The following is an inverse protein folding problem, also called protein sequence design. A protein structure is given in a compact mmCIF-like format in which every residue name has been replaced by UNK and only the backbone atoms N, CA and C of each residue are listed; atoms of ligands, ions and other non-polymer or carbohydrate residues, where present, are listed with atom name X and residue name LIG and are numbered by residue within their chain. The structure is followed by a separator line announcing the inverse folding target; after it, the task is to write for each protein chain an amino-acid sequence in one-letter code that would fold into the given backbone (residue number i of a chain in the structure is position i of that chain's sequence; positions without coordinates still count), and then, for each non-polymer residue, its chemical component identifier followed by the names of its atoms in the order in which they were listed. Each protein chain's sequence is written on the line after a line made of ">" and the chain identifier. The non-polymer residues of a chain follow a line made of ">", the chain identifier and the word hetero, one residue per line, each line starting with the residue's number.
data_IF_793526659497
#
_entry.id   IF_793526659497
#
_cell.length_a   1.000
_cell.length_b   1.000
_cell.length_c   1.000
_cell.angle_alpha   90.00
_cell.angle_beta   90.00
_cell.angle_gamma   90.00
#
_symmetry.space_group_name_H-M   'P 1'
#
loop_
_entity.id
_entity.type
_entity.pdbx_description
1 polymer ?
#
# COMPACT_ATOMS: atom_id res chain seq x y z
N UNK A 1 -4.79 8.19 -5.26
CA UNK A 1 -3.79 9.02 -5.05
C UNK A 1 -2.66 8.94 -3.99
N UNK A 2 -3.34 9.60 -2.78
CA UNK A 2 -2.74 9.43 -1.07
C UNK A 2 -1.55 8.33 -0.96
N UNK A 3 -2.85 6.98 -1.41
CA UNK A 3 -1.67 5.82 -1.00
C UNK A 3 -0.35 5.80 -1.73
N UNK A 4 -0.50 6.10 -3.18
CA UNK A 4 0.92 6.46 -4.23
C UNK A 4 2.07 7.05 -3.21
N UNK A 5 1.70 8.00 -2.59
CA UNK A 5 2.63 8.64 -1.52
C UNK A 5 2.48 8.91 -0.24
N UNK A 6 2.26 7.86 -0.06
CA UNK A 6 2.58 7.20 1.53
C UNK A 6 4.37 6.73 1.56
N UNK A 7 5.41 7.72 1.82
CA UNK A 7 6.32 6.91 1.95
C UNK A 7 6.89 8.20 2.40
N UNK A 8 8.18 8.06 3.57
CA UNK A 8 8.30 9.12 4.13
C UNK A 8 8.36 9.03 5.44
N UNK A 9 8.23 10.54 5.97
CA UNK A 9 7.76 11.48 7.00
C UNK A 9 6.69 11.57 6.85
N UNK A 10 5.85 11.28 7.64
CA UNK A 10 4.45 11.57 7.71
C UNK A 10 4.04 12.96 7.37
N UNK A 11 3.94 13.87 8.30
CA UNK A 11 4.16 15.48 8.21
C UNK A 11 4.71 15.66 6.71
N UNK A 12 5.39 15.31 6.04
CA UNK A 12 5.71 15.73 4.47
C UNK A 12 4.90 14.96 3.58
N UNK A 13 4.38 14.49 3.62
CA UNK A 13 3.73 13.43 3.00
C UNK A 13 2.25 14.25 3.39
N UNK A 14 1.96 14.51 4.21
CA UNK A 14 0.33 15.26 4.36
C UNK A 14 0.74 17.13 3.70
N UNK A 15 1.70 17.76 3.97
CA UNK A 15 1.80 19.03 3.15
C UNK A 15 1.95 18.48 1.99
N UNK A 16 2.76 17.84 1.23
CA UNK A 16 2.47 17.31 -0.47
C UNK A 16 0.99 16.86 -0.40
N UNK A 17 0.29 16.39 0.10
CA UNK A 17 -0.69 16.12 -0.26
C UNK A 17 -1.82 17.03 -0.23
N UNK A 18 -1.82 17.90 0.63
CA UNK A 18 -2.64 19.08 0.61
C UNK A 18 -2.39 20.23 -0.82
N UNK A 19 -0.89 20.32 -0.26
CA UNK A 19 -0.34 21.15 -2.25
C UNK A 19 -1.05 20.34 -3.26
N UNK A 20 -0.79 18.88 -3.17
CA UNK A 20 -1.68 18.49 -4.86
C UNK A 20 -2.82 18.51 -5.13
N UNK A 21 -3.60 18.64 -3.38
CA UNK A 21 -5.27 18.69 -3.63
C UNK A 21 -5.66 19.59 -3.53
N UNK A 22 -4.99 20.64 -2.87
CA UNK A 22 -5.21 22.25 -3.52
C UNK A 22 -5.12 22.74 -4.74
N UNK A 23 -4.16 22.35 -6.16
CA UNK A 23 -3.61 22.06 -6.93
C UNK A 23 -5.34 21.99 -7.63
N UNK A 24 -5.36 20.59 -7.84
CA UNK A 24 -6.77 19.93 -8.07
C UNK A 24 -8.03 20.19 -7.93
N UNK A 25 -8.31 21.14 -6.40
CA UNK A 25 -9.49 21.54 -6.04
C UNK A 25 -10.51 21.02 -5.02
N UNK A 26 -11.93 21.08 -5.32
CA UNK A 26 -12.36 20.40 -4.31
C UNK A 26 -13.23 19.09 -4.81
N UNK A 27 -13.12 19.26 -6.07
CA UNK A 27 -13.43 17.58 -6.77
C UNK A 27 -11.80 17.49 -7.60
N UNK A 28 -11.20 16.71 -7.05
CA UNK A 28 -10.27 15.83 -7.89
C UNK A 28 -10.52 14.60 -8.70
N UNK A 29 -11.25 14.55 -9.23
CA UNK A 29 -11.93 13.56 -10.19
C UNK A 29 -12.43 14.70 -11.37
N UNK A 30 -13.42 15.68 -11.08
CA UNK A 30 -13.27 16.73 -12.34
C UNK A 30 -12.40 17.14 -12.95
N UNK A 31 -11.67 17.60 -11.72
CA UNK A 31 -10.42 18.19 -12.47
C UNK A 31 -9.39 17.41 -13.58
N UNK A 32 -9.82 16.07 -12.94
CA UNK A 32 -8.59 15.14 -13.43
C UNK A 32 -9.50 14.49 -15.21
N UNK A 33 -10.37 14.98 -14.91
CA UNK A 33 -11.80 14.30 -16.13
C UNK A 33 -12.26 15.41 -17.21
N UNK A 34 -11.74 16.66 -16.89
CA UNK A 34 -11.62 17.67 -17.46
C UNK A 34 -11.36 17.91 -18.97
N UNK A 35 -12.07 18.48 -19.79
CA UNK A 35 -11.66 18.52 -21.69
C UNK A 35 -10.02 18.45 -21.49
N UNK A 36 -9.33 19.41 -20.83
CA UNK A 36 -7.86 19.34 -20.62
C UNK A 36 -7.66 19.51 -19.32
N UNK A 37 -6.13 18.22 -19.40
CA UNK A 37 -5.31 18.10 -18.66
C UNK A 37 -4.59 19.16 -17.50
N UNK A 38 -4.44 18.49 -16.73
CA UNK A 38 -3.99 19.54 -15.68
C UNK A 38 -2.62 20.21 -16.18
N UNK A 39 -2.24 21.58 -16.43
CA UNK A 39 -1.16 21.99 -17.24
C UNK A 39 0.15 21.47 -16.04
N UNK A 40 1.72 21.21 -17.03
CA UNK A 40 2.88 21.17 -16.08
C UNK A 40 2.98 22.16 -14.92
N UNK A 41 2.85 23.59 -15.75
CA UNK A 41 2.98 24.31 -14.80
C UNK A 41 1.83 24.97 -13.43
N UNK A 42 1.24 24.20 -12.98
CA UNK A 42 0.59 24.11 -12.16
C UNK A 42 1.13 22.89 -10.64
N UNK A 43 1.79 22.11 -11.84
CA UNK A 43 2.26 21.29 -10.43
C UNK A 43 4.18 21.43 -10.50
N UNK A 44 4.47 22.63 -10.84
CA UNK A 44 6.05 22.52 -10.98
C UNK A 44 7.04 23.13 -9.92
N UNK A 45 6.17 23.37 -8.99
CA UNK A 45 6.75 23.28 -7.60
C UNK A 45 6.31 22.07 -6.69
N UNK A 46 5.66 20.60 -7.45
CA UNK A 46 4.86 19.79 -6.52
C UNK A 46 6.13 18.83 -6.82
N UNK A 47 7.28 18.67 -5.62
CA UNK A 47 8.28 17.43 -5.63
C UNK A 47 7.38 16.45 -4.30
N UNK A 48 7.98 15.52 -4.10
CA UNK A 48 8.15 14.42 -2.90
C UNK A 48 9.09 13.29 -2.87
N UNK A 49 9.72 13.76 -2.13
CA UNK A 49 11.57 13.10 -1.92
C UNK A 49 12.27 13.25 -3.34
N UNK A 50 12.22 12.17 -4.00
CA UNK A 50 12.70 12.06 -5.11
C UNK A 50 11.59 11.46 -6.46
N UNK A 51 10.54 11.69 -6.07
CA UNK A 51 9.63 12.11 -7.44
C UNK A 51 9.84 13.67 -7.63
N UNK A 52 10.05 14.15 -8.75
CA UNK A 52 9.99 15.03 -9.47
C UNK A 52 8.73 15.81 -9.72
N UNK A 53 8.67 17.12 -9.94
CA UNK A 53 7.01 17.47 -10.39
C UNK A 53 6.65 16.72 -11.90
N UNK A 54 7.81 16.81 -12.54
CA UNK A 54 7.51 16.12 -13.84
C UNK A 54 7.12 14.60 -13.36
N UNK A 55 7.49 13.92 -12.55
CA UNK A 55 6.46 12.48 -12.34
C UNK A 55 5.50 12.78 -11.78
N UNK A 56 4.83 13.70 -10.56
CA UNK A 56 3.86 13.72 -10.42
C UNK A 56 2.74 14.41 -11.30
N UNK A 57 3.34 15.60 -11.92
CA UNK A 57 2.68 15.78 -13.61
C UNK A 57 2.59 14.12 -14.27
N UNK A 58 2.93 13.27 -14.46
CA UNK A 58 2.62 12.39 -15.07
C UNK A 58 1.91 11.39 -14.70
N UNK A 59 2.39 11.20 -13.29
CA UNK A 59 1.52 10.26 -12.41
C UNK A 59 -0.53 11.10 -12.28
N UNK A 60 -0.48 12.54 -12.00
CA UNK A 60 -1.30 13.18 -12.44
C UNK A 60 -2.49 12.32 -13.89
N UNK A 61 -1.56 12.46 -15.07
CA UNK A 61 -1.79 11.92 -16.40
C UNK A 61 -2.22 10.73 -16.29
N UNK A 62 -1.30 9.73 -15.94
CA UNK A 62 -1.53 8.28 -16.09
C UNK A 62 -3.32 8.06 -15.03
N UNK A 63 -3.29 9.03 -14.24
CA UNK A 63 -4.83 8.87 -12.93
C UNK A 63 -5.93 9.09 -13.84
N UNK A 64 -5.53 10.50 -15.12
CA UNK A 64 -6.47 11.07 -15.71
C UNK A 64 -6.69 10.19 -17.14
N UNK A 65 -5.57 8.89 -17.75
CA UNK A 65 -5.77 8.33 -18.74
C UNK A 65 -6.68 7.22 -18.19
N UNK A 66 -6.51 6.83 -16.73
CA UNK A 66 -7.51 5.70 -16.43
C UNK A 66 -9.16 6.29 -15.78
N UNK A 67 -9.35 6.91 -15.87
CA UNK A 67 -10.31 7.67 -15.53
C UNK A 67 -11.27 7.90 -16.73
N UNK A 68 -10.63 8.45 -17.71
CA UNK A 68 -11.47 8.59 -19.37
C UNK A 68 -11.45 7.59 -19.70
N UNK A 69 -10.95 5.95 -20.11
CA UNK A 69 -10.69 5.00 -20.60
C UNK A 69 -11.40 4.26 -20.05
N UNK A 70 -11.88 3.82 -18.55
CA UNK A 70 -12.55 3.21 -17.62
C UNK A 70 -13.76 3.68 -16.82
N UNK A 71 -13.83 5.25 -16.67
CA UNK A 71 -14.87 5.54 -15.84
C UNK A 71 -14.42 5.51 -14.22
N UNK A 72 -13.60 4.37 -13.69
CA UNK A 72 -13.08 4.81 -12.42
C UNK A 72 -12.13 3.73 -12.47
N UNK A 73 -11.74 4.11 -11.15
CA UNK A 73 -10.43 3.00 -10.81
C UNK A 73 -10.69 1.78 -10.64
N UNK A 74 -11.88 1.06 -9.77
CA UNK A 74 -12.39 0.19 -9.53
C UNK A 74 -13.07 -0.64 -11.03
N UNK A 75 -13.09 -0.06 -11.91
CA UNK A 75 -13.85 -0.74 -13.16
C UNK A 75 -12.24 -1.12 -14.15
N UNK A 76 -11.82 -0.44 -14.04
CA UNK A 76 -10.11 -0.56 -14.27
C UNK A 76 -9.93 -1.90 -13.78
N UNK A 77 -9.78 -2.25 -12.01
CA UNK A 77 -9.39 -3.10 -11.67
C UNK A 77 -10.14 -4.48 -11.45
N UNK A 78 -11.59 -4.03 -11.66
CA UNK A 78 -12.78 -5.01 -12.22
C UNK A 78 -12.03 -5.93 -13.85
N UNK A 79 -11.84 -5.01 -14.79
CA UNK A 79 -11.06 -5.35 -15.81
C UNK A 79 -9.98 -6.10 -15.88
N UNK A 80 -9.09 -5.36 -15.16
CA UNK A 80 -8.02 -6.34 -14.93
C UNK A 80 -8.15 -7.83 -14.63
N UNK A 81 -8.69 -7.87 -13.32
CA UNK A 81 -9.61 -9.24 -12.62
C UNK A 81 -10.17 -10.08 -13.55
N UNK A 82 -10.72 -9.77 -14.53
CA UNK A 82 -11.53 -10.62 -15.52
C UNK A 82 -10.73 -11.46 -16.95
N UNK A 83 -9.27 -10.61 -16.76
CA UNK A 83 -8.31 -11.25 -17.69
C UNK A 83 -7.23 -12.08 -17.04
N UNK A 84 -7.12 -11.99 -15.72
CA UNK A 84 -5.76 -12.67 -15.15
C UNK A 84 -6.39 -13.94 -14.45
N UNK A 85 -6.67 -15.04 -14.50
CA UNK A 85 -6.33 -16.05 -13.96
C UNK A 85 -5.36 -16.53 -12.69
N UNK A 86 -5.03 -15.82 -12.04
CA UNK A 86 -3.43 -15.52 -10.93
C UNK A 86 -3.74 -15.20 -9.74
N UNK A 87 -5.09 -14.82 -9.10
CA UNK A 87 -5.43 -14.45 -7.60
C UNK A 87 -4.48 -12.76 -7.86
N UNK A 88 -4.75 -12.36 -6.09
CA UNK A 88 -4.66 -11.05 -6.35
C UNK A 88 -3.02 -10.40 -7.01
N UNK A 89 -1.67 -11.30 -6.52
CA UNK A 89 -1.03 -11.13 -7.24
C UNK A 89 -0.74 -10.70 -9.30
N UNK A 90 -1.74 -11.14 -9.77
CA UNK A 90 -1.71 -11.12 -11.11
C UNK A 90 -2.93 -10.04 -11.57
N UNK A 91 -4.00 -10.12 -10.49
CA UNK A 91 -4.97 -8.93 -10.51
C UNK A 91 -4.17 -7.55 -10.33
N UNK A 92 -3.48 -7.13 -9.37
CA UNK A 92 -2.63 -5.99 -8.96
C UNK A 92 -1.96 -5.62 -10.55
N UNK A 93 -0.95 -6.69 -10.62
CA UNK A 93 -0.23 -6.28 -12.26
C UNK A 93 -0.62 -5.97 -13.08
N UNK A 94 -1.99 -6.92 -13.77
CA UNK A 94 -2.48 -6.04 -14.70
C UNK A 94 -3.21 -4.55 -14.49
N UNK A 95 -3.46 -4.39 -13.02
CA UNK A 95 -4.23 -2.97 -12.75
C UNK A 95 -2.98 -2.21 -13.07
N UNK A 96 -2.10 -2.25 -12.48
CA UNK A 96 -0.79 -1.54 -12.34
C UNK A 96 0.10 -1.57 -14.06
N UNK A 97 -0.23 -2.26 -14.55
CA UNK A 97 0.67 -2.22 -15.88
C UNK A 97 -0.18 -1.29 -16.89
N UNK A 98 -1.87 -0.76 -16.64
CA UNK A 98 -2.39 0.00 -17.31
C UNK A 98 -1.66 1.51 -16.90
N UNK A 99 -1.21 1.94 -16.10
CA UNK A 99 -0.51 2.95 -15.17
C UNK A 99 0.90 3.02 -15.62
N UNK A 100 0.97 2.07 -16.45
CA UNK A 100 2.63 1.84 -16.66
C UNK A 100 2.80 1.80 -18.10
N UNK A 101 2.18 1.51 -18.72
CA UNK A 101 1.81 1.81 -20.15
C UNK A 101 1.54 3.58 -20.42
N UNK A 102 0.32 3.83 -19.83
CA UNK A 102 0.01 5.28 -19.79
C UNK A 102 1.23 6.24 -19.35
N UNK A 103 2.17 6.35 -18.81
CA UNK A 103 3.54 6.46 -18.41
C UNK A 103 4.50 6.49 -19.51
N UNK A 104 4.77 5.34 -20.41
CA UNK A 104 5.47 5.23 -21.28
C UNK A 104 6.80 5.09 -20.31
N UNK A 105 7.83 5.55 -21.47
CA UNK A 105 9.78 5.52 -20.77
C UNK A 105 10.08 6.91 -20.09
N UNK A 106 9.34 8.00 -20.07
CA UNK A 106 9.71 8.83 -19.21
C UNK A 106 10.18 8.39 -18.05
N UNK A 107 11.21 9.12 -17.52
CA UNK A 107 11.59 9.09 -15.79
C UNK A 107 11.32 7.29 -15.42
N UNK A 108 11.90 6.41 -16.11
CA UNK A 108 11.36 4.88 -15.23
C UNK A 108 11.66 4.86 -14.24
N UNK A 109 12.94 5.24 -13.33
CA UNK A 109 12.88 4.98 -11.71
C UNK A 109 11.64 5.58 -10.98
N UNK A 110 10.86 6.59 -11.36
CA UNK A 110 9.91 7.28 -10.76
C UNK A 110 8.52 6.42 -11.10
N UNK A 111 8.31 5.85 -12.64
CA UNK A 111 7.53 5.34 -12.95
C UNK A 111 7.63 4.02 -11.87
N UNK A 112 8.99 2.99 -12.36
CA UNK A 112 8.60 1.67 -11.53
C UNK A 112 8.40 2.02 -9.68
N UNK A 113 8.59 2.78 -9.84
CA UNK A 113 9.05 3.17 -7.67
C UNK A 113 6.88 3.29 -7.64
N UNK A 114 6.51 4.60 -8.40
CA UNK A 114 4.92 4.29 -8.33
C UNK A 114 3.95 3.58 -8.49
N UNK A 115 4.20 2.93 -9.93
CA UNK A 115 3.17 1.51 -10.09
C UNK A 115 4.68 0.19 -10.34
N UNK A 116 4.80 -0.08 -9.48
CA UNK A 116 5.71 -1.41 -9.29
C UNK A 116 4.99 -2.50 -9.62
N UNK A 117 5.43 -3.82 -10.05
CA UNK A 117 5.13 -4.72 -10.42
C UNK A 117 5.11 -5.61 -9.88
N UNK A 118 3.70 -6.19 -8.50
CA UNK A 118 4.45 -7.32 -8.20
C UNK A 118 4.50 -8.91 -8.37
N UNK A 119 4.36 -8.72 -9.81
CA UNK A 119 4.87 -10.12 -10.91
C UNK A 119 6.60 -10.27 -10.92
N UNK A 120 7.30 -9.05 -10.69
CA UNK A 120 8.75 -8.62 -10.64
C UNK A 120 8.86 -8.71 -9.04
N UNK A 121 8.24 -9.24 -7.80
CA UNK A 121 8.86 -9.56 -6.57
C UNK A 121 8.20 -8.19 -6.04
N UNK A 122 8.15 -7.12 -6.38
CA UNK A 122 7.36 -6.23 -5.69
C UNK A 122 6.65 -6.46 -4.09
N UNK A 123 6.79 -6.10 -2.67
CA UNK A 123 5.93 -6.45 -2.10
C UNK A 123 4.25 -5.39 -2.08
N UNK A 124 4.42 -4.69 -2.95
CA UNK A 124 3.47 -3.44 -3.42
C UNK A 124 2.76 -2.47 -2.42
N UNK A 125 3.42 -2.67 -1.44
CA UNK A 125 3.30 -1.91 0.21
C UNK A 125 2.00 -0.89 -0.19
N UNK A 126 2.15 0.02 -0.99
CA UNK A 126 1.17 1.16 -1.45
C UNK A 126 -0.09 0.65 -1.90
N UNK A 127 -0.31 -0.28 -3.04
CA UNK A 127 -1.26 -0.41 -3.81
C UNK A 127 -1.79 -1.60 -2.87
N UNK A 128 -1.30 -2.00 -1.74
CA UNK A 128 -2.11 -3.24 -1.40
C UNK A 128 -2.70 -2.28 0.02
N UNK A 129 -1.96 -1.12 1.21
CA UNK A 129 -2.63 -0.44 0.99
C UNK A 129 -3.84 0.37 1.05
N UNK A 130 -3.98 1.10 -0.44
CA UNK A 130 -4.75 1.71 -1.29
C UNK A 130 -6.31 0.46 -1.38
N UNK A 131 -5.97 -0.65 -1.76
CA UNK A 131 -7.09 -1.43 -1.83
C UNK A 131 -7.66 -1.86 -0.62
N UNK A 132 -6.68 -2.33 0.47
CA UNK A 132 -7.71 -2.14 1.49
C UNK A 132 -8.31 -0.93 1.79
N UNK A 133 -7.90 0.04 1.87
CA UNK A 133 -8.92 1.32 2.09
C UNK A 133 -10.01 1.29 1.36
N UNK A 134 -9.94 0.69 0.16
CA UNK A 134 -11.07 0.92 -1.10
C UNK A 134 -12.16 0.04 -1.14
N UNK A 135 -11.44 -1.74 0.09
CA UNK A 135 -12.90 -2.25 -0.12
C UNK A 135 -12.88 -2.89 1.33
N UNK A 136 -12.32 -2.51 2.29
CA UNK A 136 -13.04 -2.61 3.61
C UNK A 136 -13.54 -1.22 4.06
N UNK A 137 -14.67 -1.77 5.07
CA UNK A 137 -15.14 -0.87 5.42
C UNK A 137 -15.94 -1.02 7.07
N UNK A 138 -16.57 -0.23 7.79
CA UNK A 138 -17.03 -0.57 8.46
C UNK A 138 -16.52 0.18 10.19
N UNK A 139 -14.88 -0.02 9.64
CA UNK A 139 -14.37 0.42 11.02
C UNK A 139 -13.57 1.86 11.22
N UNK A 140 -14.25 2.88 10.77
CA UNK A 140 -13.73 4.26 11.22
C UNK A 140 -12.98 4.57 10.50
N UNK A 141 -11.74 3.33 9.42
CA UNK A 141 -10.48 3.53 9.47
C UNK A 141 -10.35 3.02 7.83
N UNK A 142 -11.08 2.92 7.02
CA UNK A 142 -11.25 2.12 5.90
C UNK A 142 -12.41 2.72 5.03
N UNK A 143 -12.59 2.83 4.09
CA UNK A 143 -13.49 3.65 3.04
C UNK A 143 -14.32 2.46 2.66
N UNK A 144 -14.57 1.74 2.44
CA UNK A 144 -15.46 0.24 1.46
C UNK A 144 -16.01 1.44 0.46
N UNK A 145 -15.26 1.64 0.22
CA UNK A 145 -16.12 2.14 -1.83
C UNK A 145 -16.22 1.05 -2.75
N UNK A 146 -15.61 0.24 -2.70
CA UNK A 146 -15.09 -0.66 -3.64
C UNK A 146 -15.81 -2.15 -3.66
N UNK A 147 -16.42 -3.13 -3.90
CA UNK A 147 -17.20 -4.33 -4.06
C UNK A 147 -16.85 -5.00 -4.89
N UNK A 148 -15.69 -4.90 -6.18
CA UNK A 148 -15.09 -5.60 -7.19
C UNK A 148 -14.32 -7.13 -6.10
N UNK A 149 -13.30 -6.69 -5.10
CA UNK A 149 -13.27 -7.41 -3.87
C UNK A 149 -13.90 -7.34 -2.76
N UNK A 150 -13.74 -9.03 -2.19
CA UNK A 150 -14.15 -8.53 -0.97
C UNK A 150 -12.65 -8.69 0.61
N UNK A 151 -12.46 -8.38 1.56
CA UNK A 151 -11.93 -8.36 2.46
C UNK A 151 -10.86 -9.69 2.04
N UNK A 152 -11.53 -10.92 2.39
CA UNK A 152 -10.32 -12.00 2.07
C UNK A 152 -9.78 -12.22 0.73
N UNK A 153 -9.55 -11.78 0.02
CA UNK A 153 -8.86 -11.35 -1.32
C UNK A 153 -7.82 -10.06 -1.01
N UNK A 154 -7.96 -9.63 0.11
CA UNK A 154 -6.71 -8.70 0.13
C UNK A 154 -5.52 -9.18 0.69
N UNK A 155 -4.55 -8.51 0.42
CA UNK A 155 -3.19 -8.84 0.47
C UNK A 155 -2.68 -8.30 1.47
N UNK A 156 -1.58 -8.49 3.09
CA UNK A 156 -1.12 -7.28 3.73
C UNK A 156 -0.33 -5.56 3.23
N UNK A 157 -0.66 -5.11 3.54
CA UNK A 157 0.39 -4.05 2.84
C UNK A 157 2.05 -4.12 3.96
N UNK A 158 2.50 -5.27 3.51
CA UNK A 158 3.95 -5.12 3.96
C UNK A 158 5.09 -4.13 4.17
N UNK A 159 4.91 -3.26 5.19
CA UNK A 159 6.24 -2.65 5.62
C UNK A 159 7.02 -2.71 6.42
N UNK A 160 8.30 -2.00 6.72
CA UNK A 160 9.19 -2.63 7.58
C UNK A 160 8.77 -3.30 8.98
N UNK A 161 8.02 -2.14 9.27
CA UNK A 161 7.13 -2.31 10.90
C UNK A 161 6.62 -3.74 10.69
N UNK A 162 5.91 -4.22 10.14
CA UNK A 162 4.93 -5.78 9.86
C UNK A 162 5.70 -6.47 9.23
N UNK A 163 7.06 -6.24 8.28
CA UNK A 163 7.85 -7.26 7.75
C UNK A 163 8.57 -7.97 9.53
N UNK A 164 9.34 -7.12 10.18
CA UNK A 164 9.48 -7.28 11.21
C UNK A 164 8.71 -7.89 12.59
N UNK A 165 7.37 -7.37 13.02
CA UNK A 165 6.59 -8.30 13.93
C UNK A 165 6.43 -9.38 12.99
N UNK A 166 6.01 -9.72 11.32
CA UNK A 166 5.73 -10.90 11.20
C UNK A 166 7.14 -12.17 11.39
N UNK A 167 8.08 -11.77 11.14
CA UNK A 167 9.34 -12.41 11.32
C UNK A 167 9.32 -13.14 12.88
N UNK A 168 8.91 -11.67 13.58
CA UNK A 168 9.23 -11.99 15.58
C UNK A 168 7.53 -13.24 15.72
N UNK A 169 6.62 -12.84 15.26
CA UNK A 169 5.36 -13.42 15.29
C UNK A 169 5.37 -15.15 14.70
N UNK A 170 6.30 -15.40 14.05
CA UNK A 170 5.96 -16.40 12.77
C UNK A 170 5.71 -16.59 12.07
N UNK A 171 5.00 -15.38 11.60
CA UNK A 171 4.30 -15.36 10.33
C UNK A 171 5.14 -15.56 8.64
N UNK A 172 6.06 -15.56 8.89
CA UNK A 172 7.40 -15.92 7.75
C UNK A 172 8.84 -15.68 8.10
N UNK A 173 9.30 -16.58 7.23
CA UNK A 173 10.33 -16.52 7.43
C UNK A 173 11.88 -16.21 6.55
N UNK A 174 11.21 -15.42 5.62
CA UNK A 174 11.60 -14.41 4.36
C UNK A 174 12.41 -13.64 5.11
N UNK A 175 13.42 -13.06 4.82
CA UNK A 175 14.46 -11.60 4.63
C UNK A 175 13.96 -10.31 4.07
N UNK A 176 13.59 -10.99 2.99
CA UNK A 176 13.51 -9.92 2.01
C UNK A 176 11.49 -8.81 1.76
N UNK A 177 11.79 -8.05 2.20
CA UNK A 177 10.09 -7.57 1.78
C UNK A 177 10.02 -7.55 0.41
N UNK A 178 9.14 -8.86 -0.52
CA UNK A 178 8.82 -9.15 -1.49
C UNK A 178 7.02 -9.43 -0.92
N UNK A 179 7.21 -10.09 -2.55
CA UNK A 179 5.46 -10.12 -2.93
C UNK A 179 5.39 -11.42 -2.17
N UNK A 180 6.18 -12.50 -2.22
CA UNK A 180 5.99 -13.55 -1.00
C UNK A 180 6.19 -13.55 0.37
N UNK A 181 6.29 -12.30 0.99
CA UNK A 181 6.49 -12.23 2.41
C UNK A 181 4.91 -11.54 2.70
N UNK A 182 4.59 -10.82 1.65
CA UNK A 182 3.42 -10.33 2.07
C UNK A 182 2.52 -11.95 1.81
N UNK A 183 2.18 -12.74 0.97
CA UNK A 183 1.66 -13.44 0.62
C UNK A 183 1.79 -14.32 2.19
N UNK A 184 2.57 -14.79 2.58
CA UNK A 184 2.78 -15.55 3.76
C UNK A 184 1.99 -14.92 5.08
N UNK A 185 2.15 -13.75 5.12
CA UNK A 185 1.98 -13.13 6.34
C UNK A 185 -0.13 -12.92 6.23
N UNK A 186 0.04 -12.42 4.61
CA UNK A 186 -1.58 -12.84 4.86
C UNK A 186 -2.12 -14.14 4.93
N UNK A 187 -1.62 -15.44 4.30
CA UNK A 187 -2.24 -16.86 4.52
C UNK A 187 -1.86 -16.97 6.00
N UNK A 188 -1.11 -16.68 6.90
CA UNK A 188 -0.62 -16.71 8.38
C UNK A 188 -2.35 -15.97 8.92
N UNK A 189 -2.29 -14.92 8.42
CA UNK A 189 -3.61 -13.97 8.95
C UNK A 189 -5.23 -14.80 8.70
N UNK A 190 -5.12 -15.54 7.68
CA UNK A 190 -6.48 -16.32 6.69
C UNK A 190 -6.98 -17.35 7.58
N UNK A 191 -5.85 -17.80 8.22
CA UNK A 191 -5.69 -19.00 9.00
C UNK A 191 -6.22 -18.34 10.32
N UNK A 192 -6.55 -17.63 10.68
CA UNK A 192 -6.84 -16.71 12.25
C UNK A 192 -8.17 -16.07 11.50
N UNK A 193 -8.47 -15.62 10.62
CA UNK A 193 -9.63 -14.86 9.76
C UNK A 193 -9.79 -14.68 8.72
N UNK A 194 -10.33 -15.88 8.14
CA UNK A 194 -10.48 -16.07 6.45
C UNK A 194 -11.00 -14.69 5.91
N UNK A 195 -12.09 -14.44 6.45
CA UNK A 195 -13.43 -13.45 5.83
C UNK A 195 -12.27 -12.01 5.96
N UNK A 196 -11.37 -11.85 6.44
CA UNK A 196 -10.38 -10.21 6.67
C UNK A 196 -8.91 -10.56 7.51
N UNK A 197 -8.39 -11.44 6.70
CA UNK A 197 -7.03 -11.31 6.99
C UNK A 197 -5.80 -10.36 6.97
N UNK A 198 -6.50 -9.33 6.60
CA UNK A 198 -5.75 -7.10 6.59
C UNK A 198 -5.97 -6.81 7.78
N UNK A 199 -7.30 -7.38 8.62
CA UNK A 199 -8.19 -6.40 9.70
C UNK A 199 -6.55 -6.03 10.66
N UNK A 200 -6.01 -7.17 10.56
CA UNK A 200 -4.70 -7.03 11.79
C UNK A 200 -3.73 -5.97 11.61
N UNK A 201 -3.31 -5.63 10.43
CA UNK A 201 -2.18 -5.32 10.26
C UNK A 201 -2.23 -3.68 10.68
N UNK A 202 -3.33 -2.67 10.64
CA UNK A 202 -3.50 -1.14 11.55
C UNK A 202 -3.04 -1.49 12.93
N UNK A 203 -3.75 -2.91 13.65
CA UNK A 203 -3.13 -2.45 14.92
C UNK A 203 -1.47 -3.20 14.87
N UNK A 204 -1.50 -3.96 14.55
CA UNK A 204 0.30 -4.54 14.24
C UNK A 204 1.10 -3.51 14.32
N UNK A 205 0.72 -2.66 12.77
CA UNK A 205 1.74 -1.92 12.60
C UNK A 205 1.69 -0.05 13.48
N UNK A 206 0.85 -0.29 14.39
CA UNK A 206 0.53 0.59 15.24
C UNK A 206 1.97 -0.11 16.45
N UNK A 207 1.77 -1.17 16.96
CA UNK A 207 2.96 -1.43 17.88
C UNK A 207 4.57 -0.93 17.64
N UNK A 208 4.79 -1.10 16.25
CA UNK A 208 6.25 -0.49 16.15
C UNK A 208 6.03 0.93 15.49
N UNK A 209 5.16 1.67 15.08
CA UNK A 209 5.31 2.70 14.83
C UNK A 209 5.29 3.50 15.66
N UNK A 210 4.61 3.27 17.04
CA UNK A 210 4.42 3.75 18.26
C UNK A 210 5.82 3.53 19.22
N UNK A 211 6.68 2.87 18.47
CA UNK A 211 7.71 2.52 19.38
C UNK A 211 7.16 1.59 20.45
N UNK A 212 6.28 1.38 20.69
CA UNK A 212 5.75 0.60 21.70
C UNK A 212 6.39 -1.13 21.74
N UNK A 213 7.19 -1.49 20.59
CA UNK A 213 7.88 -2.83 20.63
C UNK A 213 9.54 -2.38 19.89
N UNK A 214 10.41 -2.69 20.92
CA UNK A 214 11.60 -1.90 20.70
C UNK A 214 12.79 -2.85 20.31
N UNK A 215 12.02 -4.34 20.45
CA UNK A 215 12.70 -5.51 21.19
C UNK A 215 13.94 -5.79 22.02
N UNK A 216 14.44 -4.51 22.42
CA UNK A 216 14.63 -4.04 23.65
C UNK A 216 14.71 -4.21 25.03
N UNK A 217 13.80 -3.64 25.35
CA UNK A 217 12.94 -3.69 26.67
C UNK A 217 12.59 -4.91 27.12
N UNK A 218 13.05 -5.61 28.01
CA UNK A 218 12.93 -6.93 29.18
C UNK A 218 11.21 -6.56 29.76
N UNK A 219 11.26 -4.94 30.03
CA UNK A 219 10.14 -5.00 30.74
C UNK A 219 8.64 -4.93 30.00
N UNK A 220 8.80 -4.61 28.86
CA UNK A 220 8.16 -4.38 27.82
C UNK A 220 7.35 -5.36 27.45
N UNK A 221 7.82 -6.29 27.22
CA UNK A 221 7.33 -7.83 26.62
C UNK A 221 7.20 -8.70 27.70
N UNK A 222 6.92 -8.51 29.15
CA UNK A 222 6.15 -9.21 30.06
C UNK A 222 4.72 -8.75 30.13
N UNK A 223 4.17 -7.39 29.49
CA UNK A 223 3.09 -6.90 30.07
C UNK A 223 2.70 -6.91 28.40
N UNK A 224 2.97 -7.05 27.35
CA UNK A 224 2.37 -7.48 25.93
C UNK A 224 1.62 -8.15 25.34
N UNK A 225 0.18 -8.14 25.25
CA UNK A 225 -0.48 -9.23 24.44
C UNK A 225 -0.23 -10.45 23.63
N UNK A 226 0.71 -9.67 22.71
CA UNK A 226 1.67 -10.50 21.97
C UNK A 226 2.81 -11.74 22.43
N UNK A 227 3.42 -11.18 23.55
CA UNK A 227 4.37 -11.84 24.52
C UNK A 227 4.45 -13.77 23.90
N UNK A 228 3.15 -14.14 24.27
CA UNK A 228 3.24 -15.11 24.07
C UNK A 228 3.56 -16.30 22.74
N UNK A 229 3.05 -15.68 22.21
CA UNK A 229 3.60 -15.68 20.52
C UNK A 229 4.38 -15.15 19.81
N UNK A 230 5.09 -14.44 20.76
CA UNK A 230 6.39 -13.95 19.93
C UNK A 230 7.78 -14.44 20.71
N UNK A 231 8.88 -14.84 19.32
CA UNK A 231 10.07 -15.12 19.26
C UNK A 231 10.92 -14.07 20.10
N UNK A 232 10.85 -12.92 19.79
CA UNK A 232 11.32 -11.99 20.32
C UNK A 232 11.40 -12.09 22.18
N UNK A 233 9.82 -12.21 22.59
CA UNK A 233 9.96 -12.67 23.79
C UNK A 233 10.09 -13.37 24.76
N UNK A 234 10.50 -14.65 24.32
CA UNK A 234 10.91 -16.26 24.48
C UNK A 234 12.48 -15.81 24.84
N UNK A 235 12.96 -15.02 23.81
CA UNK A 235 14.53 -14.77 23.66
C UNK A 235 15.21 -14.16 24.47
N UNK A 236 14.14 -12.70 25.14
CA UNK A 236 14.32 -12.08 26.12
C UNK A 236 14.29 -12.85 27.73
N UNK A 237 13.48 -14.08 27.50
CA UNK A 237 13.35 -14.86 28.40
C UNK A 237 14.16 -15.49 28.98
N UNK A 238 14.86 -16.32 27.85
CA UNK A 238 16.10 -17.34 27.87
C UNK A 238 16.85 -16.88 26.97
N UNK A 239 18.01 -16.23 27.36
CA UNK A 239 19.22 -15.87 26.98
C UNK A 239 20.09 -16.81 26.47
N UNK A 240 19.87 -18.34 26.65
CA UNK A 240 20.95 -19.42 27.04
C UNK A 240 20.05 -20.30 26.57
N UNK A 241 20.09 -20.50 25.12
CA UNK A 241 19.37 -21.64 24.70
C UNK A 241 20.19 -21.96 22.94
#
# INVERSE_FOLDING_TARGET
>A
MAASFAFGNVTRILTFLERMFGVLGPSPHAALTADRPVPRSRVADLSHRFISSAGVHRFLFCVREALLAYGSLEALYRRARGREDGGARAWLGGFLSRFREAWGDAIPRERDFLFPDPRKGSACKRHNLFLRWMVRGGDGVDLGLWTVLGPSQLIVPVDTHMARLGKWLGLTARNSVDWGMAEEITDAFRAVCPEDPVRFDFVLTRIGILKACTHAIRGTCSRCPLGPACSGATKAFFPHG
#
